data_IF_190270712121
#
_entry.id   IF_190270712121
#
_cell.length_a   1.000
_cell.length_b   1.000
_cell.length_c   1.000
_cell.angle_alpha   90.00
_cell.angle_beta   90.00
_cell.angle_gamma   90.00
#
_symmetry.space_group_name_H-M   'P 1'
#
loop_
_entity.id
_entity.type
_entity.pdbx_description
1 polymer ?
#
# COMPACT_ATOMS: atom_id res chain seq x y z
N UNK A 1 -5.11 -11.04 5.24
CA UNK A 1 -6.30 -12.44 3.96
C UNK A 1 -4.76 -13.03 3.84
N UNK A 2 -4.98 -14.72 4.29
CA UNK A 2 -3.94 -15.23 3.34
C UNK A 2 -4.81 -16.30 2.43
N UNK A 3 -4.12 -17.17 1.44
CA UNK A 3 -4.17 -18.02 1.17
C UNK A 3 -4.89 -19.36 1.68
N UNK A 4 -4.94 -19.48 2.97
CA UNK A 4 -5.33 -20.13 4.06
C UNK A 4 -6.97 -20.06 4.37
N UNK A 5 -7.57 -19.38 3.50
CA UNK A 5 -9.00 -19.23 3.21
C UNK A 5 -9.31 -20.39 2.16
N UNK A 6 -9.02 -20.67 1.57
CA UNK A 6 -9.31 -21.30 0.46
C UNK A 6 -9.33 -22.77 1.19
N UNK A 7 -8.77 -23.32 2.27
CA UNK A 7 -8.27 -24.26 2.88
C UNK A 7 -9.39 -24.66 4.00
N UNK A 8 -10.16 -23.60 4.41
CA UNK A 8 -11.29 -23.33 5.70
C UNK A 8 -11.90 -25.01 5.63
N UNK A 9 -11.92 -25.31 7.07
CA UNK A 9 -12.88 -26.55 7.00
C UNK A 9 -14.12 -27.11 6.71
N UNK A 10 -14.78 -25.43 6.83
CA UNK A 10 -16.43 -25.17 5.96
C UNK A 10 -16.23 -25.11 5.00
N UNK A 11 -16.66 -25.38 4.33
CA UNK A 11 -16.92 -25.48 2.46
C UNK A 11 -17.59 -23.91 2.73
N UNK A 12 -18.79 -24.26 3.45
CA UNK A 12 -19.30 -22.30 3.05
C UNK A 12 -18.72 -21.29 3.38
N UNK A 13 -17.48 -21.30 3.88
CA UNK A 13 -16.87 -19.94 4.70
C UNK A 13 -15.73 -20.04 3.54
N UNK A 14 -15.55 -20.66 2.20
CA UNK A 14 -14.67 -20.81 1.30
C UNK A 14 -15.21 -19.46 0.03
N UNK A 15 -14.16 -18.55 0.17
CA UNK A 15 -14.29 -17.62 -1.20
C UNK A 15 -14.69 -18.28 -2.27
N UNK A 16 -15.60 -17.45 -3.62
CA UNK A 16 -16.00 -17.49 -4.46
C UNK A 16 -14.57 -17.40 -5.67
N UNK A 17 -14.66 -17.76 -6.76
CA UNK A 17 -13.55 -17.91 -7.93
C UNK A 17 -13.59 -16.32 -8.06
N UNK A 18 -14.80 -15.68 -8.09
CA UNK A 18 -14.89 -14.53 -8.18
C UNK A 18 -14.00 -13.49 -7.06
N UNK A 19 -14.34 -14.11 -6.06
CA UNK A 19 -14.18 -13.50 -4.75
C UNK A 19 -12.50 -13.32 -4.85
N UNK A 20 -11.76 -14.66 -4.74
CA UNK A 20 -10.17 -14.89 -5.24
C UNK A 20 -9.77 -14.05 -6.23
N UNK A 21 -10.40 -13.65 -7.21
CA UNK A 21 -10.01 -12.93 -8.31
C UNK A 21 -9.59 -11.52 -8.02
N UNK A 22 -10.38 -11.11 -7.31
CA UNK A 22 -10.67 -10.15 -6.56
C UNK A 22 -9.93 -9.37 -5.38
N UNK A 23 -8.69 -10.55 -5.18
CA UNK A 23 -8.03 -10.35 -4.15
C UNK A 23 -6.38 -9.16 -4.73
N UNK A 24 -5.61 -8.85 -3.76
CA UNK A 24 -4.32 -8.13 -4.29
C UNK A 24 -3.61 -8.72 -5.04
N UNK A 25 -3.35 -9.87 -4.81
CA UNK A 25 -2.66 -11.16 -5.34
C UNK A 25 -2.62 -10.72 -6.60
N UNK A 26 -3.84 -10.80 -7.28
CA UNK A 26 -4.10 -10.61 -8.68
C UNK A 26 -4.37 -9.49 -9.61
N UNK A 27 -4.17 -8.27 -8.85
CA UNK A 27 -3.86 -7.31 -9.35
C UNK A 27 -2.76 -6.75 -10.40
N UNK A 28 -3.01 -6.09 -11.41
CA UNK A 28 -2.10 -5.47 -11.83
C UNK A 28 -0.81 -4.31 -10.95
N UNK A 29 0.26 -4.14 -11.77
CA UNK A 29 0.78 -2.70 -10.65
C UNK A 29 0.66 -2.07 -10.56
N UNK A 30 -0.11 -1.35 -11.20
CA UNK A 30 -0.55 0.22 -11.59
C UNK A 30 -2.17 0.18 -10.71
N UNK A 31 -2.56 -0.96 -10.59
CA UNK A 31 -3.75 -1.46 -9.58
C UNK A 31 -3.33 -0.87 -8.00
N UNK A 32 -2.25 -2.26 -8.09
CA UNK A 32 -1.59 -1.82 -6.63
C UNK A 32 -1.22 -0.81 -5.95
N UNK A 33 -0.34 -0.20 -6.68
CA UNK A 33 0.08 1.04 -7.05
C UNK A 33 -1.04 2.45 -6.28
N UNK A 34 -2.24 2.62 -7.19
CA UNK A 34 -2.91 2.88 -6.56
C UNK A 34 -3.86 3.04 -5.73
N UNK A 35 -4.27 1.80 -5.32
CA UNK A 35 -4.87 1.55 -4.29
C UNK A 35 -3.87 1.49 -2.95
N UNK A 36 -2.78 1.96 -2.65
CA UNK A 36 -1.40 2.24 -1.99
C UNK A 36 -1.84 3.62 -2.17
N UNK A 37 -1.50 4.78 -2.85
CA UNK A 37 -2.25 5.98 -2.97
C UNK A 37 -3.35 6.58 -2.34
N UNK A 38 -4.57 6.13 -2.96
CA UNK A 38 -5.71 6.18 -2.20
C UNK A 38 -5.87 5.88 -0.88
N UNK A 39 -5.33 4.92 -0.13
CA UNK A 39 -5.54 4.44 0.92
C UNK A 39 -4.67 5.65 1.71
N UNK A 40 -3.64 5.97 1.02
CA UNK A 40 -2.97 6.91 2.14
C UNK A 40 -3.20 8.42 1.79
N UNK A 41 -4.05 8.99 1.14
CA UNK A 41 -4.96 10.27 1.01
C UNK A 41 -6.12 9.66 2.38
N UNK A 42 -6.82 8.97 1.91
CA UNK A 42 -7.95 8.19 3.40
C UNK A 42 -7.20 8.55 4.73
N UNK A 43 -6.14 7.82 5.03
CA UNK A 43 -5.65 7.76 6.50
C UNK A 43 -5.03 9.04 6.54
N UNK A 44 -4.40 10.08 5.61
CA UNK A 44 -4.11 10.92 6.46
C UNK A 44 -5.48 12.30 7.01
N UNK A 45 -6.47 12.11 6.45
CA UNK A 45 -7.83 11.98 6.63
C UNK A 45 -8.66 11.88 8.34
N UNK A 46 -7.86 10.29 8.45
CA UNK A 46 -8.51 9.65 9.99
C UNK A 46 -8.00 11.11 11.26
N UNK A 47 -8.72 11.44 11.82
CA UNK A 47 -8.71 11.95 13.22
C UNK A 47 -8.84 11.56 14.81
N UNK A 48 -9.25 10.17 14.40
CA UNK A 48 -8.61 9.35 15.16
C UNK A 48 -7.47 8.51 15.79
N UNK A 49 -6.26 8.58 14.53
CA UNK A 49 -5.27 7.96 14.70
C UNK A 49 -5.65 6.71 14.86
N UNK A 50 -6.58 6.30 15.18
CA UNK A 50 -6.96 4.51 15.02
C UNK A 50 -5.89 3.56 13.68
N UNK A 51 -6.24 4.19 12.93
CA UNK A 51 -5.83 3.67 11.31
C UNK A 51 -4.20 3.75 11.48
N UNK A 52 -3.07 5.08 12.08
CA UNK A 52 -2.24 5.61 12.08
C UNK A 52 -1.76 4.19 13.29
N UNK A 53 -2.74 4.10 14.61
CA UNK A 53 -2.18 2.93 15.38
C UNK A 53 -1.95 2.08 14.96
N UNK A 54 -2.52 1.08 14.56
CA UNK A 54 -3.14 0.05 13.95
C UNK A 54 -1.45 -0.71 12.81
N UNK A 55 -1.64 0.38 11.92
CA UNK A 55 -0.30 0.54 10.85
C UNK A 55 0.92 0.18 11.55
N UNK A 56 1.34 1.37 12.29
CA UNK A 56 2.50 0.86 13.67
C UNK A 56 2.85 -0.09 14.58
N UNK A 57 1.89 -0.91 14.93
CA UNK A 57 1.65 -1.96 15.33
C UNK A 57 1.88 -2.90 14.23
N UNK A 58 1.47 -2.91 13.18
CA UNK A 58 2.06 -4.58 12.26
C UNK A 58 3.14 -4.37 12.45
N UNK A 59 4.66 -3.65 12.76
CA UNK A 59 6.07 -3.41 12.68
C UNK A 59 6.56 -3.71 11.22
N UNK A 60 5.73 -3.62 10.26
CA UNK A 60 6.03 -3.28 8.88
C UNK A 60 6.40 -1.85 8.63
N UNK A 61 7.75 -1.29 8.36
CA UNK A 61 8.12 0.05 7.58
C UNK A 61 9.04 0.40 8.90
N UNK A 62 9.28 -0.32 10.18
CA UNK A 62 9.95 0.12 11.41
C UNK A 62 10.98 0.30 10.90
N UNK A 63 11.52 1.72 10.52
CA UNK A 63 13.07 2.69 9.78
C UNK A 63 13.21 2.02 8.63
N UNK A 64 11.71 2.36 7.83
CA UNK A 64 11.51 2.35 6.76
C UNK A 64 12.93 2.66 5.51
N UNK A 65 13.32 3.96 6.08
CA UNK A 65 14.53 4.72 5.64
C UNK A 65 15.68 3.54 5.30
N UNK A 66 16.14 2.77 5.96
CA UNK A 66 17.15 2.36 5.84
C UNK A 66 17.15 0.66 4.76
N UNK A 67 15.69 0.59 4.68
CA UNK A 67 15.56 -0.44 3.32
C UNK A 67 15.32 0.32 1.80
N UNK A 68 15.12 1.94 2.03
CA UNK A 68 15.31 2.29 0.44
C UNK A 68 17.31 2.85 0.25
N UNK A 69 17.26 3.36 -1.00
CA UNK A 69 18.31 3.67 -1.74
C UNK A 69 18.62 4.97 -1.05
N UNK A 70 20.33 5.38 -0.35
CA UNK A 70 20.29 6.20 0.12
C UNK A 70 20.09 7.44 -0.61
N UNK A 71 20.09 7.86 -1.49
CA UNK A 71 19.79 9.30 -2.39
C UNK A 71 18.46 8.98 -2.67
N UNK A 72 17.80 8.34 -2.43
CA UNK A 72 16.12 8.79 -2.39
C UNK A 72 16.25 8.91 -0.70
N UNK A 73 16.62 8.73 -0.09
CA UNK A 73 16.87 9.17 1.58
C UNK A 73 16.58 10.43 1.59
N UNK A 74 17.89 11.00 0.92
CA UNK A 74 18.04 12.28 1.07
C UNK A 74 17.22 13.30 0.36
N UNK A 75 16.90 12.27 -0.67
CA UNK A 75 16.00 13.58 -1.82
C UNK A 75 14.49 13.91 -1.15
N UNK A 76 13.88 12.60 -0.18
CA UNK A 76 12.68 12.41 0.57
C UNK A 76 12.85 13.58 1.99
N UNK A 77 13.92 13.81 2.07
CA UNK A 77 13.79 14.82 3.53
C UNK A 77 14.19 15.93 2.98
N UNK A 78 14.76 16.39 1.74
CA UNK A 78 14.80 18.27 1.03
C UNK A 78 13.36 18.32 1.15
N UNK A 79 12.06 18.05 0.97
CA UNK A 79 10.86 18.49 0.37
C UNK A 79 9.96 18.25 2.00
N UNK A 80 10.07 17.09 2.57
CA UNK A 80 8.92 16.70 3.46
C UNK A 80 9.82 16.01 4.86
N UNK A 81 9.45 16.59 6.20
CA UNK A 81 9.62 15.54 7.14
C UNK A 81 8.67 14.36 7.46
N UNK A 82 9.41 13.16 7.54
CA UNK A 82 8.70 12.02 7.49
C UNK A 82 9.34 11.49 8.82
N UNK A 83 8.58 11.05 9.65
CA UNK A 83 8.96 9.92 10.96
C UNK A 83 9.23 8.58 9.71
N UNK A 84 10.23 8.27 10.23
CA UNK A 84 11.16 6.78 10.07
C UNK A 84 10.69 4.99 10.75
N UNK A 85 10.02 5.61 11.87
CA UNK A 85 9.63 4.39 12.46
C UNK A 85 7.61 4.76 12.21
N UNK A 86 7.50 5.55 11.51
CA UNK A 86 5.41 5.42 10.88
C UNK A 86 5.90 4.70 9.76
N UNK A 87 4.95 3.72 9.41
CA UNK A 87 4.16 3.12 8.45
C UNK A 87 3.45 4.25 7.83
N UNK A 88 2.70 4.84 8.44
CA UNK A 88 1.70 5.70 8.01
C UNK A 88 2.91 6.95 6.93
N UNK A 89 4.09 7.25 7.18
CA UNK A 89 4.95 7.74 7.17
C UNK A 89 5.57 7.62 5.88
N UNK A 90 5.70 5.85 5.63
CA UNK A 90 5.91 5.18 4.56
C UNK A 90 5.03 5.52 2.93
N UNK A 91 3.69 5.43 3.60
CA UNK A 91 2.43 5.36 2.68
C UNK A 91 2.47 6.89 1.80
N UNK A 92 2.76 7.84 3.04
CA UNK A 92 3.03 9.10 2.74
C UNK A 92 4.13 9.38 1.71
N UNK A 93 5.03 8.73 1.56
CA UNK A 93 6.40 8.90 0.87
C UNK A 93 6.44 8.11 -0.53
N UNK A 94 5.70 7.19 -0.45
CA UNK A 94 5.26 6.04 -1.46
C UNK A 94 4.46 7.23 -2.49
N UNK A 95 2.97 7.29 -2.29
CA UNK A 95 2.21 8.17 -2.30
C UNK A 95 2.98 9.86 -3.17
N UNK A 96 4.03 10.56 -2.31
CA UNK A 96 4.29 11.37 -2.75
C UNK A 96 5.18 11.69 -4.12
N UNK A 97 6.34 10.68 -3.72
CA UNK A 97 7.11 9.90 -5.12
C UNK A 97 6.41 9.68 -6.31
N UNK A 98 5.58 9.05 -5.93
CA UNK A 98 4.50 8.47 -7.38
C UNK A 98 4.08 9.53 -8.04
N UNK A 99 2.86 10.62 -7.43
CA UNK A 99 2.90 11.80 -7.78
C UNK A 99 3.72 12.52 -8.16
N UNK A 100 4.69 13.06 -7.72
CA UNK A 100 5.93 13.87 -8.42
C UNK A 100 6.82 12.71 -9.32
N UNK A 101 6.79 11.93 -9.96
CA UNK A 101 7.45 10.55 -10.39
C UNK A 101 7.98 11.57 -11.49
N UNK A 102 7.44 12.19 -12.37
CA UNK A 102 7.98 12.54 -14.04
C UNK A 102 8.34 14.02 -13.94
N UNK A 103 8.71 14.25 -12.47
CA UNK A 103 9.45 15.68 -12.14
C UNK A 103 10.65 15.66 -11.28
N UNK A 104 11.33 14.14 -11.11
CA UNK A 104 12.20 13.64 -10.16
C UNK A 104 13.62 13.25 -11.31
N UNK A 105 14.24 13.99 -10.38
CA UNK A 105 15.81 14.13 -11.46
C UNK A 105 15.73 12.70 -12.17
N UNK A 106 16.36 12.60 -13.76
CA UNK A 106 16.70 11.45 -14.10
C UNK A 106 17.63 10.50 -13.72
N UNK A 107 18.60 10.51 -12.75
CA UNK A 107 19.14 9.71 -12.31
C UNK A 107 17.89 9.07 -10.82
N UNK A 108 17.08 10.17 -10.71
CA UNK A 108 15.89 8.91 -9.38
C UNK A 108 15.68 8.39 -9.91
N UNK A 109 14.62 9.12 -11.82
CA UNK A 109 13.83 8.34 -12.15
C UNK A 109 14.08 6.80 -12.66
N UNK A 110 15.94 6.46 -12.99
CA UNK A 110 16.27 5.27 -13.04
C UNK A 110 16.83 4.09 -12.51
N UNK A 111 16.53 4.70 -10.86
CA UNK A 111 16.76 3.91 -9.68
C UNK A 111 14.98 2.87 -9.51
N UNK A 112 14.25 3.39 -10.14
CA UNK A 112 13.19 3.04 -10.19
C UNK A 112 12.90 2.02 -11.42
N UNK A 113 13.74 2.06 -12.34
CA UNK A 113 13.67 1.44 -14.24
C UNK A 113 12.15 1.57 -14.59
N UNK A 114 11.61 1.73 -14.19
CA UNK A 114 10.43 2.41 -15.18
C UNK A 114 9.11 2.48 -14.07
N UNK A 115 7.98 3.07 -14.57
CA UNK A 115 6.79 3.73 -13.76
C UNK A 115 5.53 3.24 -14.41
N UNK A 116 4.23 2.78 -13.72
CA UNK A 116 4.18 2.66 -12.45
C UNK A 116 4.89 0.85 -11.98
N UNK A 117 4.98 0.21 -13.29
CA UNK A 117 5.52 -1.05 -12.63
C UNK A 117 6.97 -1.08 -11.66
N UNK A 118 8.22 -0.74 -12.13
CA UNK A 118 9.50 -0.61 -11.31
C UNK A 118 9.11 0.06 -9.91
N UNK A 119 8.56 1.06 -10.53
CA UNK A 119 8.36 2.06 -8.65
C UNK A 119 7.78 1.19 -8.19
N UNK A 120 6.33 0.40 -8.25
CA UNK A 120 5.84 -0.10 -7.38
C UNK A 120 6.55 -1.41 -7.09
N UNK A 121 7.54 -2.18 -7.61
CA UNK A 121 8.29 -3.36 -7.74
C UNK A 121 9.58 -2.95 -6.20
N UNK A 122 9.82 -1.73 -6.59
CA UNK A 122 10.92 -1.06 -5.33
C UNK A 122 10.33 -1.29 -4.46
N UNK A 123 8.91 -1.05 -3.86
CA UNK A 123 8.54 -0.91 -2.44
C UNK A 123 8.35 -2.41 -1.89
N UNK A 124 7.63 -3.03 -2.98
CA UNK A 124 7.22 -4.44 -2.68
C UNK A 124 8.38 -5.04 -2.48
N UNK A 125 9.42 -5.07 -3.18
CA UNK A 125 10.66 -5.90 -2.92
C UNK A 125 11.60 -5.71 -1.29
N UNK A 126 10.75 -4.53 -0.64
CA UNK A 126 11.50 -4.08 0.65
C UNK A 126 10.38 -4.49 1.89
N UNK A 127 9.32 -4.38 1.48
CA UNK A 127 8.07 -3.94 2.03
C UNK A 127 7.22 -5.11 1.64
N UNK A 128 7.34 -6.42 1.51
CA UNK A 128 6.07 -7.25 1.21
C UNK A 128 5.14 -7.23 1.62
N UNK A 129 4.87 -7.30 3.09
CA UNK A 129 3.36 -7.23 3.29
C UNK A 129 2.64 -6.00 3.26
N UNK A 130 3.23 -5.00 2.73
CA UNK A 130 2.91 -3.48 2.67
C UNK A 130 1.20 -3.43 2.17
N UNK A 131 1.28 -4.18 0.91
CA UNK A 131 0.05 -4.12 0.26
C UNK A 131 -1.03 -4.67 0.85
N UNK A 132 -0.92 -6.14 1.68
CA UNK A 132 -1.78 -6.70 2.09
C UNK A 132 -2.37 -6.83 3.72
N UNK A 133 -1.40 -5.39 4.18
CA UNK A 133 -1.76 -4.31 5.45
C UNK A 133 -2.87 -3.64 5.08
N UNK A 134 -2.43 -2.91 3.97
CA UNK A 134 -2.92 -1.64 4.22
C UNK A 134 -4.79 -2.10 3.34
N UNK A 135 -4.84 -3.11 2.56
CA UNK A 135 -5.58 -4.15 1.93
C UNK A 135 -6.69 -4.67 3.46
N UNK A 136 -6.34 -5.04 4.69
CA UNK A 136 -7.22 -4.94 5.49
C UNK A 136 -7.69 -3.89 6.33
N UNK A 137 -7.06 -2.86 6.36
CA UNK A 137 -6.75 -1.96 6.54
C UNK A 137 -8.17 -1.00 6.46
N UNK A 138 -7.97 -1.08 4.80
CA UNK A 138 -9.17 -0.68 4.18
C UNK A 138 -10.44 -1.82 4.42
N UNK A 139 -10.45 -2.37 4.05
CA UNK A 139 -11.22 -3.26 4.41
C UNK A 139 -12.29 -3.65 5.60
N UNK A 140 -11.42 -3.17 6.33
CA UNK A 140 -12.10 -3.06 7.99
C UNK A 140 -12.82 -1.90 8.88
N UNK A 141 -12.39 -0.31 8.00
CA UNK A 141 -12.48 0.50 8.32
C UNK A 141 -13.30 1.36 7.59
N UNK A 142 -12.99 0.95 6.17
CA UNK A 142 -13.40 1.66 4.92
C UNK A 142 -14.34 1.05 3.76
N UNK A 143 -15.20 0.06 4.63
CA UNK A 143 -15.53 -1.00 3.26
C UNK A 143 -16.51 -0.31 2.75
N UNK A 144 -17.49 0.89 3.23
CA UNK A 144 -18.03 1.21 1.82
C UNK A 144 -17.79 2.31 1.51
N UNK A 145 -16.17 3.56 1.35
CA UNK A 145 -15.75 4.38 0.98
C UNK A 145 -15.69 4.22 -0.97
N UNK A 146 -16.52 5.56 -1.50
CA UNK A 146 -16.64 4.98 -2.67
C UNK A 146 -15.34 4.89 -3.82
N UNK A 147 -14.15 5.51 -3.16
CA UNK A 147 -12.86 5.35 -3.52
C UNK A 147 -12.63 3.70 -3.94
N UNK A 148 -12.79 3.08 -2.95
CA UNK A 148 -12.67 1.51 -3.04
C UNK A 148 -13.39 0.70 -3.82
N UNK A 149 -14.70 0.76 -4.04
CA UNK A 149 -15.76 0.20 -4.73
C UNK A 149 -15.00 -0.58 -5.93
N UNK A 150 -14.07 0.36 -7.01
CA UNK A 150 -13.28 -0.77 -8.10
C UNK A 150 -12.22 -1.79 -7.32
N UNK A 151 -11.97 -1.85 -6.37
CA UNK A 151 -11.37 -2.59 -5.57
C UNK A 151 -11.52 -3.97 -4.61
N UNK A 152 -13.08 -3.55 -4.17
CA UNK A 152 -13.56 -4.70 -3.46
C UNK A 152 -14.77 -5.27 -4.28
N UNK A 153 -15.02 -6.42 -4.14
CA UNK A 153 -16.60 -6.96 -4.49
C UNK A 153 -16.80 -7.12 -3.49
N UNK A 154 -18.31 -6.63 -3.62
CA UNK A 154 -19.32 -7.01 -2.20
C UNK A 154 -20.42 -8.08 -2.85
N UNK A 155 -20.50 -8.78 -1.92
CA UNK A 155 -21.48 -9.92 -1.81
C UNK A 155 -22.69 -9.14 -2.54
N UNK A 156 -23.40 -9.26 -3.90
CA UNK A 156 -25.00 -8.84 -3.67
C UNK A 156 -25.81 -9.81 -2.98
N UNK A 157 -26.12 -9.33 -2.19
CA UNK A 157 -27.13 -9.94 -0.97
C UNK A 157 -28.54 -9.18 -2.11
#
# INVERSE_FOLDING_TARGET
>A
MTLAILTRIDPTLRPTAEQIMALPLFWDFNKKLNFIKSASDLFEMDPSMIITRELDASGIGIRWHQSLDPGLVDSLVKFRKYDFNKTRDLLRAIRNKSHHFYNLPKNEQNLFTSFPDGFYLYFYKRFPGLLILVYNIVKKHYPNEPIFNEFFIYDSK
#
